data_IF_245188454860
#
_entry.id   IF_245188454860
#
_cell.length_a   1.000
_cell.length_b   1.000
_cell.length_c   1.000
_cell.angle_alpha   90.00
_cell.angle_beta   90.00
_cell.angle_gamma   90.00
#
_symmetry.space_group_name_H-M   'P 1'
#
loop_
_entity.id
_entity.type
_entity.pdbx_description
1 polymer ?
#
# COMPACT_ATOMS: atom_id res chain seq x y z
N UNK A 1 18.95 -10.80 20.58
CA UNK A 1 19.26 -11.12 19.55
C UNK A 1 18.41 -11.81 18.45
N UNK A 2 17.18 -11.06 18.09
CA UNK A 2 16.30 -11.84 17.48
C UNK A 2 16.77 -12.06 15.93
N UNK A 3 16.80 -13.27 15.80
CA UNK A 3 17.20 -13.85 14.12
C UNK A 3 16.06 -13.91 13.34
N UNK A 4 16.00 -13.06 12.58
CA UNK A 4 14.78 -13.56 11.59
C UNK A 4 14.68 -14.39 10.42
N UNK A 5 14.81 -15.72 10.34
CA UNK A 5 15.08 -16.48 9.40
C UNK A 5 13.20 -16.50 8.45
N UNK A 6 13.76 -16.29 6.88
CA UNK A 6 12.50 -16.43 6.51
C UNK A 6 12.10 -17.75 6.11
N UNK A 7 10.54 -17.79 6.67
CA UNK A 7 9.70 -19.12 6.24
C UNK A 7 8.70 -19.15 4.95
N UNK A 8 8.82 -19.71 4.07
CA UNK A 8 7.59 -20.19 3.19
C UNK A 8 6.03 -19.41 3.74
N UNK A 9 5.12 -19.15 2.93
CA UNK A 9 4.00 -18.75 3.46
C UNK A 9 3.12 -18.56 2.23
N UNK A 10 1.90 -19.30 2.49
CA UNK A 10 0.88 -20.15 1.34
C UNK A 10 -0.46 -18.97 1.35
N UNK A 11 -0.77 -19.15 0.12
CA UNK A 11 -2.00 -18.13 -0.68
C UNK A 11 -3.47 -18.64 -0.36
N UNK A 12 -4.01 -18.29 0.57
CA UNK A 12 -5.73 -18.32 0.70
C UNK A 12 -6.74 -17.56 0.24
N UNK A 13 -8.08 -17.44 -0.41
CA UNK A 13 -8.50 -17.34 -1.51
C UNK A 13 -9.50 -15.75 -0.51
N UNK A 14 -10.14 -14.87 -1.48
CA UNK A 14 -10.87 -14.03 -1.32
C UNK A 14 -12.48 -14.29 -1.68
N UNK A 15 -13.42 -14.32 -0.58
CA UNK A 15 -14.87 -14.97 -1.28
C UNK A 15 -15.83 -13.05 -1.51
N UNK A 16 -16.53 -12.63 -2.61
CA UNK A 16 -16.98 -11.47 -3.10
C UNK A 16 -18.10 -11.62 -2.80
N UNK A 17 -19.10 -10.51 -2.16
CA UNK A 17 -20.09 -9.89 -2.05
C UNK A 17 -20.56 -8.99 -2.71
N UNK A 18 -21.68 -9.09 -3.56
CA UNK A 18 -22.10 -7.59 -4.59
C UNK A 18 -22.84 -7.33 -3.90
N UNK A 19 -23.16 -5.78 -4.19
CA UNK A 19 -24.40 -4.65 -3.69
C UNK A 19 -24.78 -3.93 -4.64
N UNK A 20 -26.11 -3.66 -5.12
CA UNK A 20 -26.51 -2.70 -5.24
C UNK A 20 -26.26 -1.25 -5.29
N UNK A 21 -25.80 -0.50 -6.35
CA UNK A 21 -25.78 1.06 -6.69
C UNK A 21 -27.69 1.95 -6.86
N UNK A 22 -27.67 2.79 -6.47
CA UNK A 22 -28.45 3.82 -7.13
C UNK A 22 -28.06 4.69 -7.45
N UNK A 23 -27.90 5.30 -8.49
CA UNK A 23 -27.25 6.47 -9.33
C UNK A 23 -27.61 7.64 -9.24
N UNK A 24 -26.76 8.67 -8.76
CA UNK A 24 -26.54 10.19 -8.49
C UNK A 24 -25.33 11.07 -8.46
N UNK A 25 -24.29 9.95 -7.51
CA UNK A 25 -23.09 10.49 -7.40
C UNK A 25 -22.35 9.68 -7.91
N UNK A 26 -21.15 9.23 -8.81
CA UNK A 26 -20.20 8.31 -8.69
C UNK A 26 -19.89 7.64 -7.69
N UNK A 27 -19.61 6.16 -8.11
CA UNK A 27 -19.07 5.74 -6.55
C UNK A 27 -17.77 6.16 -6.86
N UNK A 28 -16.52 6.44 -5.81
CA UNK A 28 -15.05 6.59 -5.98
C UNK A 28 -14.81 5.08 -6.43
N UNK A 29 -13.79 4.36 -7.36
CA UNK A 29 -13.35 3.40 -7.73
C UNK A 29 -11.87 3.50 -7.61
N UNK A 30 -11.13 2.21 -7.66
CA UNK A 30 -9.48 2.29 -8.31
C UNK A 30 -9.43 2.08 -9.63
N UNK A 31 -8.73 3.32 -10.21
CA UNK A 31 -7.98 3.66 -11.45
C UNK A 31 -7.18 2.49 -11.53
N UNK A 32 -6.48 2.42 -11.03
CA UNK A 32 -5.25 1.02 -10.31
C UNK A 32 -4.89 0.54 -9.43
N UNK A 33 -4.78 -0.67 -9.05
CA UNK A 33 -5.12 -0.78 -7.92
C UNK A 33 -3.32 -1.42 -7.69
N UNK A 34 -3.12 -1.58 -6.14
CA UNK A 34 -1.97 -2.62 -5.79
C UNK A 34 -1.73 -3.71 -6.33
N UNK A 35 -1.20 -4.42 -6.20
CA UNK A 35 -1.06 -5.67 -6.61
C UNK A 35 0.58 -6.46 -6.27
N UNK A 36 0.42 -7.17 -5.40
CA UNK A 36 1.79 -8.47 -5.08
C UNK A 36 2.96 -7.91 -6.17
N UNK A 37 3.51 -7.48 -5.15
CA UNK A 37 5.06 -7.26 -5.68
C UNK A 37 6.34 -7.92 -4.85
N UNK A 38 7.46 -8.21 -5.72
CA UNK A 38 8.35 -8.04 -4.51
C UNK A 38 9.69 -7.17 -5.23
N UNK A 39 10.34 -6.94 -4.13
CA UNK A 39 11.57 -6.19 -4.13
C UNK A 39 13.00 -6.59 -3.49
N UNK A 40 13.92 -6.76 -3.96
CA UNK A 40 15.54 -7.13 -3.53
C UNK A 40 15.44 -5.97 -2.43
N UNK A 41 16.72 -6.49 -1.43
CA UNK A 41 16.89 -5.64 -0.16
C UNK A 41 17.42 -4.94 -0.49
N UNK A 42 17.47 -3.23 -0.11
CA UNK A 42 18.04 -2.23 -0.66
C UNK A 42 17.46 -1.66 -1.98
N UNK A 43 16.39 -2.32 -2.53
CA UNK A 43 16.43 -1.98 -4.07
C UNK A 43 14.99 -0.79 -3.80
N UNK A 44 14.21 -0.85 -4.37
CA UNK A 44 13.48 0.33 -5.21
C UNK A 44 12.00 -0.41 -5.36
N UNK A 45 10.64 -0.02 -4.67
CA UNK A 45 9.49 -0.20 -5.02
C UNK A 45 8.39 0.44 -5.04
N UNK A 46 7.48 0.66 -6.11
CA UNK A 46 6.08 1.53 -5.90
C UNK A 46 5.16 0.59 -5.95
N UNK A 47 4.48 0.84 -5.37
CA UNK A 47 3.04 -0.07 -4.82
C UNK A 47 1.68 0.84 -5.67
N UNK A 48 0.89 0.97 -6.66
CA UNK A 48 0.56 1.88 -7.24
C UNK A 48 -1.32 1.81 -6.52
N UNK A 49 -1.56 3.21 -6.11
CA UNK A 49 -3.24 3.67 -5.64
C UNK A 49 -3.79 4.34 -6.40
N UNK A 50 -4.36 4.35 -7.66
CA UNK A 50 -4.96 5.59 -8.42
C UNK A 50 -6.49 5.33 -7.90
N UNK A 51 -6.95 6.65 -7.96
CA UNK A 51 -8.70 6.25 -7.64
C UNK A 51 -9.21 7.79 -8.53
N UNK A 52 -10.14 6.96 -8.97
CA UNK A 52 -10.83 7.66 -9.60
C UNK A 52 -12.45 8.34 -8.99
N UNK A 53 -12.20 9.59 -9.58
CA UNK A 53 -14.54 10.34 -8.47
C UNK A 53 -14.05 10.26 -7.18
N UNK A 54 -12.75 10.59 -6.81
CA UNK A 54 -12.68 10.59 -5.49
C UNK A 54 -12.90 11.16 -4.31
N UNK A 55 -13.74 10.95 -3.77
CA UNK A 55 -14.69 11.71 -2.44
C UNK A 55 -14.26 11.39 -0.77
N UNK A 56 -13.68 10.25 -1.14
CA UNK A 56 -12.66 10.11 0.32
C UNK A 56 -11.60 10.37 0.30
N UNK A 57 -11.02 10.22 2.00
CA UNK A 57 -9.76 10.29 2.35
C UNK A 57 -8.57 8.97 1.98
N UNK A 58 -7.71 8.98 1.03
CA UNK A 58 -7.09 8.03 0.55
C UNK A 58 -6.41 8.36 1.96
N UNK A 59 -6.01 6.37 2.61
CA UNK A 59 -5.36 5.94 3.99
C UNK A 59 -4.34 4.93 3.25
N UNK A 60 -3.10 5.10 2.98
CA UNK A 60 -2.13 3.59 3.40
C UNK A 60 -2.34 2.75 4.50
N UNK A 61 -2.03 1.36 4.95
CA UNK A 61 -2.03 0.90 6.03
C UNK A 61 -1.44 -0.24 5.38
N UNK A 62 -0.44 -0.78 6.62
CA UNK A 62 0.53 -1.88 6.50
C UNK A 62 -0.10 -2.86 7.85
N UNK A 63 0.03 -3.75 7.33
CA UNK A 63 -0.13 -5.10 8.67
C UNK A 63 -1.48 -4.56 9.30
N UNK A 64 -2.31 -3.84 9.02
CA UNK A 64 -3.44 -3.35 9.94
C UNK A 64 -3.09 -1.73 10.77
N UNK A 65 -1.82 -1.52 10.66
CA UNK A 65 -1.42 -0.12 11.06
C UNK A 65 -1.20 1.18 10.03
N UNK A 66 -1.99 2.40 9.97
CA UNK A 66 -2.08 3.43 9.24
C UNK A 66 -1.33 4.23 9.43
N UNK A 67 -0.75 4.25 8.23
CA UNK A 67 0.68 5.57 8.26
C UNK A 67 0.09 6.71 8.06
N UNK A 68 0.76 7.98 9.04
CA UNK A 68 0.64 9.52 9.01
C UNK A 68 1.24 9.87 8.32
N UNK A 69 0.51 10.14 7.02
CA UNK A 69 1.56 11.08 5.87
C UNK A 69 1.22 12.66 6.28
N UNK A 70 2.44 13.25 5.67
CA UNK A 70 2.42 14.78 5.94
C UNK A 70 1.74 15.39 4.65
N UNK A 71 1.06 15.92 4.55
CA UNK A 71 0.36 16.67 3.41
C UNK A 71 0.84 17.03 1.94
N UNK A 72 1.63 17.90 3.01
CA UNK A 72 2.60 18.98 1.59
C UNK A 72 3.83 17.75 1.23
N UNK A 73 4.57 17.14 1.79
CA UNK A 73 5.65 16.85 1.70
C UNK A 73 5.73 15.17 1.04
N UNK A 74 4.18 14.38 1.25
CA UNK A 74 4.04 13.15 1.19
C UNK A 74 4.85 12.23 2.01
N UNK A 75 5.18 12.65 2.99
CA UNK A 75 6.61 11.87 3.72
C UNK A 75 5.63 11.48 4.99
N UNK A 76 6.13 9.73 5.03
CA UNK A 76 5.55 9.61 6.37
C UNK A 76 5.88 9.48 7.72
N UNK A 77 5.26 9.89 8.51
CA UNK A 77 6.22 9.75 9.73
C UNK A 77 6.59 9.08 10.38
N UNK A 78 7.99 8.94 10.98
CA UNK A 78 8.42 7.57 11.47
C UNK A 78 9.14 6.81 10.26
N UNK A 79 9.01 6.88 9.34
CA UNK A 79 8.90 6.10 7.87
C UNK A 79 10.43 6.80 6.71
N UNK A 80 11.19 7.29 7.08
CA UNK A 80 12.12 8.10 6.37
C UNK A 80 12.35 7.48 4.96
N UNK A 81 12.47 6.32 4.44
CA UNK A 81 12.44 5.83 3.11
C UNK A 81 11.17 5.52 2.71
N UNK A 82 9.86 5.90 2.79
CA UNK A 82 8.63 5.60 2.90
C UNK A 82 7.60 7.12 2.29
N UNK A 83 7.77 7.20 0.89
CA UNK A 83 7.17 8.23 0.40
C UNK A 83 5.57 8.03 -0.37
N UNK A 84 5.09 8.69 0.03
CA UNK A 84 3.81 9.18 -1.01
C UNK A 84 4.06 9.85 -2.52
N UNK A 85 3.86 9.42 -3.46
CA UNK A 85 4.18 9.80 -4.79
C UNK A 85 2.78 10.17 -5.89
N UNK A 86 3.29 10.68 -6.61
CA UNK A 86 2.16 11.10 -7.48
C UNK A 86 0.97 12.61 -6.98
N UNK A 87 0.18 12.82 -7.99
CA UNK A 87 -0.42 14.26 -8.16
C UNK A 87 -1.83 13.52 -7.21
N UNK A 88 -2.05 13.97 -6.31
CA UNK A 88 -3.43 13.76 -5.23
C UNK A 88 -4.65 14.41 -5.86
N UNK A 89 -4.36 15.72 -6.71
CA UNK A 89 -5.54 16.37 -6.90
C UNK A 89 -5.85 15.17 -8.49
N UNK A 90 -4.86 14.93 -8.86
CA UNK A 90 -5.16 13.46 -10.15
C UNK A 90 -5.77 12.06 -9.89
N UNK A 91 -5.53 12.48 -7.99
CA UNK A 91 -6.32 11.10 -7.89
C UNK A 91 -5.07 9.95 -7.76
N UNK A 92 -4.15 9.99 -7.72
CA UNK A 92 -2.55 9.48 -7.63
C UNK A 92 -1.95 9.11 -6.51
N UNK A 93 -1.93 8.19 -5.72
CA UNK A 93 -1.34 7.87 -4.27
C UNK A 93 -0.65 6.84 -4.09
N UNK A 94 0.54 6.61 -4.86
CA UNK A 94 1.22 5.90 -4.54
C UNK A 94 2.17 5.40 -3.83
N UNK A 95 2.26 4.52 -3.27
CA UNK A 95 3.33 3.99 -2.31
C UNK A 95 4.96 4.04 -2.85
N UNK A 96 6.08 5.02 -2.31
CA UNK A 96 7.23 4.53 -2.83
C UNK A 96 8.22 4.21 -1.37
N UNK A 97 8.64 2.96 -1.89
CA UNK A 97 9.88 2.25 -0.99
C UNK A 97 11.08 2.04 -1.31
N UNK A 98 12.05 3.64 -0.46
CA UNK A 98 12.94 3.20 -1.45
C UNK A 98 14.08 2.63 -0.02
N UNK A 99 15.29 1.86 -0.72
CA UNK A 99 16.34 1.13 -0.03
C UNK A 99 15.36 -0.01 1.39
N UNK A 100 14.53 -0.69 0.63
CA UNK A 100 14.21 -1.69 1.39
C UNK A 100 14.76 -3.07 2.28
N UNK A 101 13.78 -2.82 3.39
CA UNK A 101 14.35 -3.60 4.29
C UNK A 101 13.45 -4.72 4.36
N UNK A 102 14.31 -6.21 5.18
CA UNK A 102 13.29 -7.18 5.47
C UNK A 102 11.68 -6.52 5.98
N UNK A 103 12.11 -5.31 6.81
CA UNK A 103 10.74 -5.15 7.60
C UNK A 103 9.74 -4.70 7.21
N UNK A 104 10.16 -4.07 5.89
CA UNK A 104 8.77 -3.62 4.62
C UNK A 104 8.22 -5.00 4.25
N UNK A 105 8.65 -5.96 4.19
CA UNK A 105 8.22 -7.06 3.70
C UNK A 105 6.82 -7.25 4.79
N UNK A 106 5.05 -7.10 4.16
CA UNK A 106 3.94 -7.69 4.40
C UNK A 106 2.59 -6.93 3.58
N UNK A 107 1.73 -7.26 4.63
CA UNK A 107 0.80 -6.79 3.52
C UNK A 107 -0.02 -5.26 3.66
N UNK A 108 0.37 -4.74 2.71
CA UNK A 108 -0.10 -3.42 2.18
C UNK A 108 -1.60 -3.34 1.68
N UNK A 109 -2.37 -1.99 1.86
CA UNK A 109 -3.79 -1.63 1.96
C UNK A 109 -3.71 -0.31 1.66
N UNK A 110 -4.55 0.04 0.71
CA UNK A 110 -4.90 1.42 0.55
C UNK A 110 -6.35 1.49 0.61
N UNK A 111 -6.84 2.18 1.69
CA UNK A 111 -8.24 1.95 2.07
C UNK A 111 -8.90 3.95 1.08
N UNK A 112 -9.61 3.78 0.67
CA UNK A 112 -10.78 5.06 0.52
C UNK A 112 -12.06 5.00 1.44
N UNK A 113 -11.99 6.28 2.50
CA UNK A 113 -13.20 6.42 3.51
C UNK A 113 -14.26 6.34 2.38
N UNK A 114 -15.76 6.45 3.43
CA UNK A 114 -16.64 6.87 2.73
C UNK A 114 -17.35 8.25 3.41
N UNK A 115 -17.89 9.06 1.82
CA UNK A 115 -18.18 10.03 2.10
C UNK A 115 -19.57 10.00 1.41
N UNK A 116 -20.89 10.59 2.92
CA UNK A 116 -21.97 10.73 2.62
C UNK A 116 -22.80 9.39 2.13
N UNK A 117 -22.94 9.32 0.72
CA UNK A 117 -23.56 8.21 0.35
C UNK A 117 -22.49 7.15 -0.21
N UNK A 118 -21.21 7.68 -0.41
CA UNK A 118 -20.21 6.84 -1.10
C UNK A 118 -20.28 6.01 -0.28
N UNK A 119 -19.92 4.46 -0.62
CA UNK A 119 -18.90 3.44 0.25
C UNK A 119 -17.50 3.72 0.51
N UNK A 120 -16.93 3.25 1.14
CA UNK A 120 -15.24 3.03 1.05
C UNK A 120 -15.01 2.07 0.59
N UNK A 121 -14.27 1.91 -0.45
CA UNK A 121 -13.04 1.09 -1.15
C UNK A 121 -12.15 0.83 -0.57
N UNK A 122 -11.63 -0.88 -1.05
CA UNK A 122 -10.16 -0.93 -0.90
C UNK A 122 -9.61 -1.87 -1.08
N UNK A 123 -8.45 -2.09 -1.44
CA UNK A 123 -7.27 -3.09 -2.76
C UNK A 123 -6.26 -3.33 -1.47
N UNK A 124 -5.51 -4.76 -1.62
CA UNK A 124 -4.47 -5.03 -0.46
C UNK A 124 -3.51 -5.51 -1.78
N UNK A 125 -2.30 -5.44 -1.54
CA UNK A 125 -1.01 -6.16 -1.94
C UNK A 125 0.00 -6.48 -0.85
N UNK A 126 0.34 -7.63 -1.38
CA UNK A 126 1.55 -8.23 -0.93
C UNK A 126 2.91 -7.85 -1.30
N UNK A 127 3.69 -7.14 -0.14
CA UNK A 127 5.00 -6.90 -0.87
C UNK A 127 5.78 -8.26 -0.19
N UNK A 128 6.79 -8.67 -0.66
CA UNK A 128 7.45 -9.49 -0.74
C UNK A 128 9.20 -8.95 -1.15
N UNK A 129 10.09 -9.02 0.46
CA UNK A 129 11.44 -8.19 0.42
C UNK A 129 12.05 -9.76 0.18
N UNK A 130 13.32 -9.51 -1.09
CA UNK A 130 14.10 -10.69 -1.21
C UNK A 130 15.67 -10.30 -0.53
N UNK A 131 16.13 -11.01 0.32
CA UNK A 131 17.43 -10.67 0.61
C UNK A 131 18.18 -12.19 -0.06
N UNK A 132 19.56 -11.35 -0.28
CA UNK A 132 20.08 -12.85 -1.22
C UNK A 132 21.16 -12.92 0.30
N UNK A 133 21.04 -14.67 0.29
CA UNK A 133 21.93 -15.14 1.68
C UNK A 133 23.38 -15.01 1.48
N UNK A 134 23.85 -14.42 0.50
CA UNK A 134 25.21 -14.23 0.23
C UNK A 134 25.88 -12.69 0.57
N UNK A 135 25.70 -11.91 1.11
CA UNK A 135 25.57 -10.41 1.22
C UNK A 135 26.27 -10.93 2.74
N UNK A 136 27.73 -10.86 3.12
CA UNK A 136 27.95 -10.56 4.40
C UNK A 136 27.74 -9.01 4.51
N UNK A 137 26.77 -9.10 5.66
CA UNK A 137 26.93 -7.39 6.07
C UNK A 137 27.36 -7.75 7.32
N UNK A 138 28.58 -6.71 7.28
CA UNK A 138 29.30 -6.14 8.25
C UNK A 138 28.77 -4.93 8.82
N UNK A 139 28.48 -5.11 9.79
CA UNK A 139 28.13 -3.81 11.23
C UNK A 139 29.23 -3.23 11.39
#
# INVERSE_FOLDING_TARGET
IFSFYCTDQKLGASASGRNTLTAGEGAQYFRFKPRNSSVLERGEVIIPCEVENRVGIVQWVKDGFAYVVQPMSGQIVGHPRLRLIGDQNAGVYNLQITDASLTDDGEYQCQVGPHVRVKPIRANAHLTVICFPNEIYEQ
#
